data_IF_374990205570
#
_entry.id   IF_374990205570
#
_cell.length_a   1.000
_cell.length_b   1.000
_cell.length_c   1.000
_cell.angle_alpha   90.00
_cell.angle_beta   90.00
_cell.angle_gamma   90.00
#
_symmetry.space_group_name_H-M   'P 1'
#
loop_
_entity.id
_entity.type
_entity.pdbx_description
1 polymer ?
#
# COMPACT_ATOMS: atom_id res chain seq x y z
N UNK A 1 1.07 34.44 26.71
CA UNK A 1 0.48 33.64 26.16
C UNK A 1 1.11 32.49 25.00
N UNK A 2 2.35 33.00 24.90
CA UNK A 2 2.84 31.70 23.73
C UNK A 2 4.08 30.85 24.97
N UNK A 3 4.34 31.48 25.66
CA UNK A 3 5.52 30.69 26.79
C UNK A 3 4.35 29.38 27.48
N UNK A 4 3.20 30.02 27.86
CA UNK A 4 2.12 28.99 28.08
C UNK A 4 1.44 27.90 27.96
N UNK A 5 1.37 28.12 26.41
CA UNK A 5 0.89 27.32 25.39
C UNK A 5 2.34 25.56 25.18
N UNK A 6 3.89 26.56 25.20
CA UNK A 6 5.01 25.78 24.92
C UNK A 6 4.84 24.50 26.44
N UNK A 7 4.66 25.27 27.45
CA UNK A 7 4.73 24.05 28.51
C UNK A 7 3.66 23.85 28.67
N UNK A 8 2.56 23.50 28.01
CA UNK A 8 0.80 22.60 28.18
C UNK A 8 1.30 21.92 27.49
N UNK A 9 2.21 21.92 25.85
CA UNK A 9 2.18 20.91 25.33
C UNK A 9 3.33 20.20 25.90
N UNK A 10 4.28 20.35 26.19
CA UNK A 10 5.86 19.86 26.98
C UNK A 10 5.19 18.55 28.28
N UNK A 11 4.02 19.44 28.34
CA UNK A 11 3.40 18.22 29.68
C UNK A 11 2.20 17.09 29.09
N UNK A 12 1.46 17.62 27.85
CA UNK A 12 0.60 17.05 27.46
C UNK A 12 1.76 15.82 26.58
N UNK A 13 3.02 16.41 25.94
CA UNK A 13 3.91 15.34 25.30
C UNK A 13 4.30 14.03 26.81
N UNK A 14 4.44 14.79 27.80
CA UNK A 14 5.23 13.75 28.65
C UNK A 14 4.26 12.91 29.35
N UNK A 15 2.72 13.13 29.49
CA UNK A 15 2.03 12.36 29.84
C UNK A 15 1.57 11.54 28.68
N UNK A 16 1.49 11.61 27.31
CA UNK A 16 1.14 10.78 25.92
C UNK A 16 3.22 9.64 26.53
N UNK A 17 4.02 10.04 26.73
CA UNK A 17 5.11 9.44 26.54
C UNK A 17 5.11 8.37 28.06
N UNK A 18 4.26 8.45 28.83
CA UNK A 18 4.29 8.05 29.94
C UNK A 18 3.03 6.66 29.47
N UNK A 19 1.78 6.89 28.85
CA UNK A 19 1.11 6.43 28.61
C UNK A 19 1.39 5.91 27.53
N UNK A 20 1.98 5.39 26.69
CA UNK A 20 2.92 4.53 26.11
C UNK A 20 4.14 3.90 26.36
N UNK A 21 4.64 4.09 27.59
CA UNK A 21 5.41 3.45 28.35
C UNK A 21 4.77 1.99 28.81
N UNK A 22 3.54 3.02 29.54
CA UNK A 22 2.59 2.00 30.17
C UNK A 22 1.74 1.04 29.35
N UNK A 23 1.56 1.21 28.55
CA UNK A 23 0.69 0.21 27.03
C UNK A 23 1.83 -0.52 26.48
N UNK A 24 3.21 0.09 27.02
CA UNK A 24 4.05 -1.26 26.54
C UNK A 24 4.64 -2.28 27.18
N UNK A 25 4.05 -1.35 28.39
CA UNK A 25 4.43 -2.84 29.98
C UNK A 25 3.03 -3.76 29.97
N UNK A 26 1.70 -3.52 29.22
CA UNK A 26 0.36 -3.78 29.55
C UNK A 26 0.60 -5.19 28.28
N UNK A 27 1.28 -5.02 26.97
CA UNK A 27 1.51 -5.38 25.91
C UNK A 27 2.79 -6.54 26.20
N UNK A 28 3.10 -6.67 27.05
CA UNK A 28 4.32 -7.36 27.56
C UNK A 28 5.34 -7.25 27.14
N UNK A 29 5.83 -6.24 27.83
CA UNK A 29 7.13 -5.58 27.14
C UNK A 29 8.56 -5.63 27.96
N UNK A 30 8.63 -7.26 28.38
CA UNK A 30 9.63 -7.30 28.92
C UNK A 30 10.63 -7.25 27.81
N UNK A 31 11.45 -6.63 27.37
CA UNK A 31 12.50 -6.57 26.52
C UNK A 31 13.31 -8.02 25.89
N UNK A 32 12.31 -9.12 25.11
CA UNK A 32 12.82 -9.74 24.22
C UNK A 32 13.37 -9.18 23.52
N UNK A 33 15.05 -8.92 23.94
CA UNK A 33 16.29 -8.74 23.04
C UNK A 33 15.66 -9.72 22.03
N UNK A 34 15.50 -9.03 20.51
CA UNK A 34 15.42 -9.71 19.40
C UNK A 34 16.85 -10.04 19.30
N UNK A 35 16.70 -11.25 19.14
CA UNK A 35 18.19 -12.11 19.22
C UNK A 35 18.28 -12.20 17.65
N UNK A 36 19.10 -11.49 16.71
CA UNK A 36 19.15 -12.15 15.42
C UNK A 36 19.79 -12.78 15.73
N UNK A 37 19.21 -13.68 14.44
CA UNK A 37 19.70 -15.05 14.06
C UNK A 37 21.13 -15.30 13.70
N UNK A 38 21.96 -15.51 14.13
CA UNK A 38 23.44 -16.54 14.41
C UNK A 38 23.84 -16.02 12.59
N UNK A 39 22.88 -16.65 11.74
CA UNK A 39 23.04 -16.31 10.71
C UNK A 39 22.73 -15.40 9.19
N UNK A 40 22.03 -14.41 10.45
CA UNK A 40 22.28 -12.96 9.61
C UNK A 40 23.91 -11.98 9.79
N UNK A 41 24.69 -12.56 10.72
CA UNK A 41 25.91 -12.19 10.87
C UNK A 41 26.85 -12.67 9.38
N UNK A 42 27.61 -11.89 9.01
CA UNK A 42 28.10 -12.49 7.63
C UNK A 42 29.81 -13.62 8.14
N UNK A 43 29.03 -14.48 8.39
CA UNK A 43 29.91 -16.14 9.10
C UNK A 43 30.53 -16.92 7.92
N UNK A 44 31.07 -17.37 7.66
CA UNK A 44 31.07 -18.82 6.72
C UNK A 44 30.25 -19.72 7.00
N UNK A 45 29.32 -20.08 6.56
CA UNK A 45 28.06 -21.33 6.97
C UNK A 45 26.63 -20.94 7.15
N UNK A 46 26.26 -19.53 6.35
CA UNK A 46 25.24 -19.55 6.48
C UNK A 46 24.10 -20.30 6.35
N UNK A 47 24.28 -21.35 4.57
CA UNK A 47 22.97 -22.00 4.37
C UNK A 47 22.96 -22.91 5.74
N UNK A 48 23.75 -23.64 6.34
CA UNK A 48 23.46 -24.72 7.55
C UNK A 48 22.79 -24.11 8.67
N UNK A 49 23.27 -22.78 9.26
CA UNK A 49 23.02 -22.07 10.21
C UNK A 49 21.24 -21.60 9.79
N UNK A 50 21.12 -21.41 8.60
CA UNK A 50 19.00 -20.34 8.71
C UNK A 50 18.82 -22.42 8.99
N UNK A 51 19.39 -23.37 7.79
CA UNK A 51 18.53 -24.40 8.24
C UNK A 51 18.11 -24.94 9.19
N UNK A 52 19.24 -24.71 10.41
CA UNK A 52 19.24 -25.14 11.81
C UNK A 52 18.28 -24.71 12.81
N UNK A 53 18.16 -22.98 12.08
CA UNK A 53 17.30 -22.10 12.80
C UNK A 53 15.71 -22.43 12.52
N UNK A 54 15.56 -22.29 11.17
CA UNK A 54 14.19 -22.76 10.86
C UNK A 54 13.73 -24.25 11.33
N UNK A 55 14.69 -25.35 11.77
CA UNK A 55 14.09 -26.64 12.20
C UNK A 55 14.20 -25.94 13.84
N UNK A 56 14.60 -25.73 14.32
CA UNK A 56 14.40 -25.05 15.87
C UNK A 56 13.10 -24.46 16.50
N UNK A 57 12.76 -22.92 15.15
CA UNK A 57 11.60 -22.97 14.79
C UNK A 57 10.03 -23.85 15.03
N UNK A 58 10.68 -24.85 13.72
CA UNK A 58 9.54 -26.16 13.43
C UNK A 58 9.17 -26.66 14.61
N UNK A 59 10.59 -27.28 15.45
CA UNK A 59 10.28 -27.94 16.66
C UNK A 59 9.59 -27.26 17.44
N UNK A 60 10.08 -26.03 18.08
CA UNK A 60 9.43 -25.32 18.82
C UNK A 60 7.49 -24.92 18.85
N UNK A 61 7.28 -24.92 17.34
CA UNK A 61 5.65 -25.47 16.89
C UNK A 61 5.45 -26.30 17.23
N UNK A 62 6.20 -27.92 17.20
CA UNK A 62 5.50 -29.25 16.96
C UNK A 62 5.55 -29.20 18.39
N UNK A 63 5.89 -28.53 19.60
CA UNK A 63 5.61 -29.16 20.86
C UNK A 63 6.73 -29.57 21.68
N UNK A 64 7.88 -30.20 20.80
CA UNK A 64 8.83 -31.13 21.57
C UNK A 64 9.67 -30.44 21.88
N UNK A 65 9.50 -29.18 22.68
CA UNK A 65 10.08 -28.56 23.31
C UNK A 65 10.06 -28.34 24.99
N UNK A 66 10.19 -29.01 26.31
CA UNK A 66 10.71 -28.75 27.67
C UNK A 66 10.26 -27.44 27.93
N UNK A 67 9.20 -26.96 27.87
CA UNK A 67 8.71 -25.88 28.81
C UNK A 67 7.77 -24.80 28.23
N UNK A 68 6.13 -24.80 28.69
CA UNK A 68 6.24 -23.23 29.29
C UNK A 68 6.29 -22.42 28.11
N UNK A 69 5.80 -22.19 27.12
CA UNK A 69 5.88 -20.91 26.37
C UNK A 69 4.20 -20.10 26.50
N UNK A 70 4.15 -18.96 28.07
CA UNK A 70 3.22 -18.33 28.51
C UNK A 70 2.75 -17.42 26.96
N UNK A 71 2.79 -17.71 25.46
CA UNK A 71 2.43 -16.41 24.58
C UNK A 71 1.78 -17.34 23.37
N UNK A 72 0.73 -16.90 22.68
CA UNK A 72 0.67 -17.27 21.60
C UNK A 72 1.46 -17.35 20.59
N UNK A 73 1.91 -19.06 20.49
CA UNK A 73 2.92 -19.22 19.49
C UNK A 73 1.95 -18.98 18.26
N UNK A 74 2.79 -18.74 17.16
CA UNK A 74 1.86 -18.54 15.53
C UNK A 74 1.93 -20.28 15.37
N UNK A 75 0.61 -20.32 14.83
CA UNK A 75 0.35 -21.64 14.14
C UNK A 75 1.36 -22.35 13.32
N UNK A 76 1.48 -20.99 12.31
CA UNK A 76 2.62 -21.10 10.79
C UNK A 76 3.12 -20.20 10.90
N UNK A 77 4.11 -20.01 9.96
CA UNK A 77 5.07 -19.28 9.35
C UNK A 77 4.62 -19.26 7.99
N UNK A 78 4.40 -18.10 7.29
CA UNK A 78 4.42 -17.62 5.99
C UNK A 78 5.66 -16.68 5.42
N UNK A 79 6.13 -17.05 4.92
CA UNK A 79 7.46 -16.84 4.15
C UNK A 79 6.99 -16.26 2.23
N UNK A 80 7.12 -14.87 2.25
CA UNK A 80 6.79 -14.11 1.30
C UNK A 80 7.71 -13.77 0.29
N UNK A 81 8.41 -14.25 -0.82
CA UNK A 81 9.29 -13.57 -1.75
C UNK A 81 8.93 -13.14 -2.81
N UNK A 82 8.36 -11.64 -3.19
CA UNK A 82 8.10 -11.06 -4.42
C UNK A 82 9.09 -10.63 -4.93
N UNK A 83 8.83 -10.65 -6.94
CA UNK A 83 9.71 -10.14 -7.49
C UNK A 83 11.15 -11.33 -8.04
N UNK A 84 11.22 -12.22 -7.84
CA UNK A 84 12.40 -13.27 -8.22
C UNK A 84 12.58 -12.89 -9.56
N UNK A 85 11.80 -12.25 -10.24
CA UNK A 85 12.24 -11.72 -11.73
C UNK A 85 12.90 -10.37 -11.62
N UNK A 86 13.36 -9.65 -11.03
CA UNK A 86 14.67 -8.71 -10.63
C UNK A 86 15.43 -9.33 -10.74
N UNK A 87 16.15 -10.49 -10.15
CA UNK A 87 17.35 -11.30 -10.50
C UNK A 87 17.59 -11.77 -11.96
N UNK A 88 18.97 -12.29 -11.97
CA UNK A 88 19.49 -12.80 -13.09
C UNK A 88 18.97 -14.04 -13.01
N UNK A 89 18.11 -14.53 -14.12
CA UNK A 89 16.87 -16.21 -14.00
C UNK A 89 18.08 -17.21 -13.59
N UNK A 90 18.97 -17.33 -13.79
CA UNK A 90 19.86 -18.47 -13.19
C UNK A 90 20.06 -18.13 -10.98
N UNK A 91 20.09 -16.59 -10.96
CA UNK A 91 20.42 -16.81 -9.44
C UNK A 91 19.16 -16.28 -8.99
N UNK A 92 18.31 -16.29 -9.83
CA UNK A 92 16.65 -16.60 -9.20
C UNK A 92 16.08 -17.55 -8.92
N UNK A 93 16.59 -18.79 -9.55
CA UNK A 93 15.60 -20.00 -9.56
C UNK A 93 16.79 -20.59 -8.70
N UNK A 94 17.78 -20.15 -8.34
CA UNK A 94 18.64 -20.99 -7.50
C UNK A 94 18.49 -20.17 -6.14
N UNK A 95 18.04 -19.31 -5.67
CA UNK A 95 17.38 -18.78 -4.67
C UNK A 95 16.19 -19.28 -4.45
N UNK A 96 15.12 -19.41 -5.60
CA UNK A 96 14.41 -20.48 -4.86
C UNK A 96 13.79 -21.49 -4.23
N UNK A 97 15.22 -22.44 -5.39
CA UNK A 97 15.54 -23.63 -4.64
C UNK A 97 15.80 -23.68 -3.28
N UNK A 98 17.15 -23.23 -3.26
CA UNK A 98 17.29 -23.05 -1.95
C UNK A 98 16.61 -22.49 -0.61
N UNK A 99 15.88 -21.70 -1.11
CA UNK A 99 14.73 -21.05 -0.14
C UNK A 99 13.55 -21.85 -0.09
N UNK A 100 12.26 -22.64 -0.77
CA UNK A 100 11.77 -23.72 -0.33
C UNK A 100 12.66 -25.30 0.18
N UNK A 101 13.75 -25.83 -0.41
CA UNK A 101 14.62 -26.39 0.59
C UNK A 101 14.78 -25.73 1.72
N UNK A 102 15.27 -25.06 2.17
CA UNK A 102 15.25 -24.35 3.66
C UNK A 102 13.81 -24.91 4.82
N UNK A 103 12.48 -24.26 3.51
CA UNK A 103 11.17 -23.85 4.21
C UNK A 103 10.87 -25.49 3.97
N UNK A 104 11.14 -26.06 3.77
CA UNK A 104 10.58 -27.68 3.41
C UNK A 104 10.14 -28.72 4.77
N UNK A 105 9.26 -28.31 5.46
CA UNK A 105 8.82 -28.32 6.71
C UNK A 105 7.18 -27.87 7.02
N UNK A 106 6.99 -28.45 8.01
CA UNK A 106 5.52 -28.55 8.19
C UNK A 106 4.96 -27.14 8.82
N UNK A 107 5.81 -26.31 9.32
CA UNK A 107 5.66 -25.38 10.04
C UNK A 107 5.31 -24.25 8.28
N UNK A 108 6.05 -24.45 7.56
CA UNK A 108 6.52 -23.10 6.99
C UNK A 108 5.44 -23.28 5.61
N UNK A 109 5.00 -22.20 5.33
CA UNK A 109 4.29 -21.98 3.72
C UNK A 109 5.13 -20.89 2.83
N UNK A 110 5.56 -21.24 1.86
CA UNK A 110 6.20 -20.52 1.02
C UNK A 110 5.12 -19.75 -0.13
N UNK A 111 5.72 -18.46 -0.01
CA UNK A 111 4.49 -17.77 -1.02
C UNK A 111 5.41 -17.20 -2.07
N UNK A 112 5.14 -16.99 -3.38
CA UNK A 112 6.55 -16.35 -4.09
C UNK A 112 5.55 -15.79 -5.84
N UNK A 113 6.10 -14.70 -6.26
CA UNK A 113 5.47 -13.88 -7.38
C UNK A 113 6.48 -13.46 -8.46
N UNK A 114 5.98 -14.26 -9.42
CA UNK A 114 7.06 -13.88 -10.54
C UNK A 114 6.67 -14.05 -11.63
N UNK A 115 7.34 -13.51 -13.14
CA UNK A 115 7.02 -13.41 -14.03
C UNK A 115 7.76 -15.10 -14.32
N UNK A 116 6.54 -16.48 -15.18
CA UNK A 116 7.08 -17.45 -15.12
C UNK A 116 8.21 -17.48 -16.41
N UNK A 117 7.97 -16.62 -17.19
CA UNK A 117 8.73 -16.57 -18.82
C UNK A 117 10.21 -15.94 -18.51
N UNK A 118 10.36 -15.51 -17.29
CA UNK A 118 11.48 -15.02 -16.74
C UNK A 118 12.97 -15.92 -16.31
N UNK A 119 12.41 -17.41 -16.59
CA UNK A 119 13.19 -18.46 -16.61
C UNK A 119 13.38 -19.26 -17.80
N UNK A 120 12.54 -18.91 -18.67
CA UNK A 120 12.71 -19.81 -20.08
C UNK A 120 14.34 -19.64 -20.71
N UNK A 121 14.83 -18.54 -20.14
CA UNK A 121 16.53 -18.93 -20.65
C UNK A 121 17.39 -20.22 -20.01
N UNK A 122 16.86 -20.55 -19.00
CA UNK A 122 17.65 -21.56 -17.76
C UNK A 122 17.02 -22.84 -18.38
N UNK A 123 17.53 -23.52 -18.98
CA UNK A 123 18.33 -24.87 -19.04
C UNK A 123 17.21 -26.13 -17.81
N UNK A 124 16.53 -26.83 -18.35
CA UNK A 124 15.96 -27.10 -16.82
C UNK A 124 14.75 -26.47 -15.78
N UNK A 125 14.73 -25.27 -16.06
CA UNK A 125 13.87 -24.68 -15.00
C UNK A 125 12.38 -25.19 -14.89
N UNK A 126 11.85 -25.14 -16.34
CA UNK A 126 10.34 -25.76 -16.37
C UNK A 126 10.18 -27.05 -14.98
N UNK A 127 10.80 -28.14 -15.06
CA UNK A 127 11.01 -29.23 -14.22
C UNK A 127 11.43 -28.69 -12.95
N UNK A 128 12.66 -28.00 -12.63
CA UNK A 128 13.04 -26.72 -10.94
C UNK A 128 11.45 -26.35 -10.63
N UNK A 129 10.91 -25.24 -11.57
CA UNK A 129 9.47 -24.45 -11.01
C UNK A 129 8.85 -25.41 -10.86
N UNK A 130 8.26 -27.28 -11.63
CA UNK A 130 7.44 -27.69 -11.20
C UNK A 130 7.40 -28.79 -9.55
N UNK A 131 8.85 -29.08 -9.57
CA UNK A 131 9.22 -29.46 -8.20
C UNK A 131 9.26 -28.41 -7.31
N UNK A 132 9.28 -27.43 -7.28
CA UNK A 132 9.31 -26.61 -5.99
C UNK A 132 7.91 -25.71 -6.38
N UNK A 133 7.07 -25.34 -6.93
CA UNK A 133 5.59 -24.25 -7.08
C UNK A 133 4.73 -25.70 -6.48
N UNK A 134 3.86 -25.94 -5.81
CA UNK A 134 2.70 -27.02 -5.93
C UNK A 134 1.34 -26.58 -6.38
N UNK A 135 1.27 -24.94 -5.88
CA UNK A 135 -0.32 -24.74 -5.84
C UNK A 135 0.12 -23.11 -6.73
N UNK A 136 0.20 -23.20 -8.36
CA UNK A 136 0.42 -21.54 -9.53
C UNK A 136 -1.13 -20.99 -9.10
N UNK A 137 -1.12 -20.16 -8.56
CA UNK A 137 -1.96 -18.90 -9.19
C UNK A 137 -1.82 -17.90 -10.62
N UNK A 138 -2.38 -17.66 -10.78
CA UNK A 138 -2.57 -16.86 -12.50
C UNK A 138 -3.41 -15.70 -12.00
N UNK A 139 -2.57 -14.51 -12.22
CA UNK A 139 -3.81 -13.30 -11.47
C UNK A 139 -3.94 -12.86 -12.48
N UNK A 140 -3.80 -13.21 -13.76
CA UNK A 140 -4.10 -12.24 -15.38
C UNK A 140 -4.84 -12.82 -15.73
N UNK A 141 -5.74 -13.90 -15.39
CA UNK A 141 -7.20 -14.08 -15.47
C UNK A 141 -8.39 -14.24 -15.01
N UNK A 142 -7.93 -13.23 -13.84
CA UNK A 142 -9.02 -12.70 -12.82
C UNK A 142 -9.61 -11.14 -13.72
N UNK A 143 -10.55 -11.04 -14.23
CA UNK A 143 -11.47 -10.03 -14.32
C UNK A 143 -11.23 -8.91 -13.13
N UNK A 144 -10.09 -7.51 -13.57
CA UNK A 144 -10.71 -7.04 -11.95
C UNK A 144 -11.88 -6.38 -11.73
N UNK A 145 -11.90 -6.16 -10.36
CA UNK A 145 -13.54 -6.20 -9.66
C UNK A 145 -13.62 -4.72 -9.86
N UNK A 146 -14.69 -4.65 -10.52
CA UNK A 146 -14.73 -3.29 -10.93
C UNK A 146 -14.78 -1.91 -9.68
N UNK A 147 -14.17 -1.17 -10.39
CA UNK A 147 -13.39 0.02 -9.62
C UNK A 147 -14.35 0.31 -8.65
N UNK A 148 -15.39 0.46 -8.51
CA UNK A 148 -16.55 0.88 -7.07
C UNK A 148 -16.77 0.31 -5.87
N UNK A 149 -16.54 -1.47 -6.05
CA UNK A 149 -16.77 -2.30 -5.11
C UNK A 149 -14.91 -2.21 -4.17
N UNK A 150 -13.66 -1.70 -5.29
CA UNK A 150 -12.46 -1.82 -4.33
C UNK A 150 -12.28 -0.03 -3.68
N UNK A 151 -12.90 0.77 -4.26
CA UNK A 151 -12.94 1.91 -3.81
C UNK A 151 -14.38 2.33 -2.63
N UNK A 152 -15.04 1.39 -2.32
CA UNK A 152 -16.09 1.43 -1.47
C UNK A 152 -15.42 0.55 -0.13
N UNK A 153 -14.45 0.15 -0.45
CA UNK A 153 -13.87 -1.37 0.76
C UNK A 153 -12.43 0.02 1.15
N UNK A 154 -11.78 0.79 0.32
CA UNK A 154 -10.80 1.38 0.99
C UNK A 154 -11.21 3.15 1.46
N UNK A 155 -12.74 3.49 1.14
CA UNK A 155 -13.05 4.41 1.89
C UNK A 155 -13.52 3.76 2.96
N UNK A 156 -13.31 2.44 3.58
CA UNK A 156 -14.04 2.17 5.05
C UNK A 156 -15.53 1.65 5.13
N UNK A 157 -16.14 1.96 4.05
CA UNK A 157 -17.77 1.46 3.91
C UNK A 157 -17.74 -0.04 3.51
N UNK A 158 -17.11 -0.99 2.95
CA UNK A 158 -17.14 -2.15 3.35
C UNK A 158 -16.98 -2.77 4.23
N UNK A 159 -18.27 -3.60 4.68
CA UNK A 159 -18.22 -4.76 6.13
C UNK A 159 -16.67 -5.59 6.82
N UNK A 160 -16.23 -4.38 6.52
CA UNK A 160 -14.64 -5.08 7.58
C UNK A 160 -15.06 -5.86 8.50
N UNK A 161 -14.87 -6.89 8.47
CA UNK A 161 -14.16 -7.97 9.96
C UNK A 161 -13.27 -7.34 10.95
N UNK A 162 -13.55 -5.85 10.97
CA UNK A 162 -12.36 -5.54 11.88
C UNK A 162 -12.74 -6.04 13.35
N UNK A 163 -11.73 -7.08 14.57
CA UNK A 163 -11.49 -7.08 15.74
C UNK A 163 -11.43 -5.44 16.40
N UNK A 164 -12.75 -5.16 17.40
CA UNK A 164 -12.60 -4.30 18.09
C UNK A 164 -11.08 -3.46 18.51
N UNK A 165 -10.55 -2.55 18.00
CA UNK A 165 -9.55 -2.07 18.13
C UNK A 165 -10.02 -0.82 19.22
N UNK A 166 -9.54 -0.81 20.63
CA UNK A 166 -9.95 -0.13 21.58
C UNK A 166 -9.76 1.73 21.03
N UNK A 167 -10.65 2.47 21.23
CA UNK A 167 -11.17 4.03 20.30
C UNK A 167 -9.82 4.52 20.73
N UNK A 168 -9.09 4.81 19.65
CA UNK A 168 -8.03 6.35 19.48
C UNK A 168 -8.40 7.09 19.03
N UNK A 169 -8.13 7.95 19.58
CA UNK A 169 -8.38 9.67 19.61
C UNK A 169 -8.38 9.75 18.32
N UNK A 170 -9.74 10.24 17.74
CA UNK A 170 -10.20 10.61 16.28
C UNK A 170 -9.16 11.30 15.37
N UNK A 171 -8.10 10.88 14.62
CA UNK A 171 -7.42 11.92 13.81
C UNK A 171 -8.50 12.62 13.09
N UNK A 172 -7.78 14.00 12.22
CA UNK A 172 -8.65 14.38 11.51
C UNK A 172 -8.97 13.24 10.45
N UNK A 173 -7.67 12.45 9.92
CA UNK A 173 -7.46 11.68 8.89
C UNK A 173 -8.42 10.30 8.86
N UNK A 174 -8.69 10.06 9.93
CA UNK A 174 -9.21 8.43 10.20
C UNK A 174 -10.79 9.08 10.07
N UNK A 175 -11.21 10.21 9.68
CA UNK A 175 -12.64 10.81 8.91
C UNK A 175 -12.60 10.18 7.71
N UNK A 176 -13.93 9.46 7.69
CA UNK A 176 -14.28 8.12 6.60
C UNK A 176 -14.66 9.80 5.53
N UNK A 177 -14.75 9.26 3.88
CA UNK A 177 -14.79 9.48 3.18
C UNK A 177 -17.09 9.81 3.32
N UNK A 178 -16.95 10.63 3.04
CA UNK A 178 -18.79 10.74 2.34
C UNK A 178 -18.98 10.55 1.05
N UNK A 179 -20.38 10.53 0.91
CA UNK A 179 -20.99 9.53 -0.62
C UNK A 179 -20.21 10.15 -1.84
N UNK A 180 -20.44 11.54 -1.79
CA UNK A 180 -20.07 12.17 -3.10
C UNK A 180 -18.60 12.05 -3.13
N UNK A 181 -17.48 11.96 -2.62
CA UNK A 181 -16.17 11.53 -2.76
C UNK A 181 -16.13 10.31 -2.61
N UNK A 182 -16.56 9.63 -2.27
CA UNK A 182 -16.41 8.07 -3.08
C UNK A 182 -16.88 7.60 -4.67
N UNK A 183 -17.99 8.10 -4.79
CA UNK A 183 -18.79 8.32 -6.44
C UNK A 183 -17.46 9.07 -6.97
N UNK A 184 -17.11 10.17 -6.71
CA UNK A 184 -16.01 10.89 -7.75
C UNK A 184 -14.78 10.36 -7.60
N UNK A 185 -14.11 9.36 -6.15
CA UNK A 185 -13.32 8.31 -6.56
C UNK A 185 -13.01 7.30 -7.41
N UNK A 186 -14.40 6.81 -7.27
CA UNK A 186 -14.69 5.52 -8.14
C UNK A 186 -14.64 6.06 -9.80
N UNK A 187 -15.16 6.65 -9.97
CA UNK A 187 -15.82 7.44 -11.57
C UNK A 187 -14.10 8.10 -12.12
N UNK A 188 -13.09 8.49 -11.51
CA UNK A 188 -11.76 8.82 -11.60
C UNK A 188 -10.66 7.96 -11.66
N UNK A 189 -11.42 6.55 -10.93
CA UNK A 189 -9.99 5.19 -10.70
C UNK A 189 -9.31 4.68 -12.02
N UNK A 190 -10.36 4.75 -12.88
CA UNK A 190 -9.82 4.67 -14.51
C UNK A 190 -8.64 6.15 -14.83
N UNK A 191 -8.95 7.03 -14.44
CA UNK A 191 -7.73 8.15 -15.10
C UNK A 191 -6.39 7.74 -14.18
N UNK A 192 -6.62 7.00 -12.82
CA UNK A 192 -5.49 6.37 -12.11
C UNK A 192 -4.71 5.77 -12.15
N UNK A 193 -5.19 4.71 -13.30
CA UNK A 193 -5.18 3.41 -14.09
C UNK A 193 -5.26 2.29 -13.75
N UNK A 194 -5.03 1.07 -14.63
CA UNK A 194 -5.55 -0.31 -14.15
C UNK A 194 -5.20 -0.88 -13.01
N UNK A 195 -3.95 -0.34 -12.17
CA UNK A 195 -3.07 -0.73 -11.52
C UNK A 195 -4.08 -1.15 -10.11
N UNK A 196 -4.53 -1.75 -9.26
CA UNK A 196 -4.98 -1.07 -7.67
C UNK A 196 -4.52 -0.11 -6.90
N UNK A 197 -2.85 -0.46 -6.67
CA UNK A 197 -1.93 0.11 -6.28
C UNK A 197 -2.59 1.63 -6.42
N UNK A 198 -2.08 2.42 -7.62
CA UNK A 198 -2.52 3.33 -8.40
C UNK A 198 -3.89 4.06 -7.64
N UNK A 199 -5.27 3.25 -7.97
CA UNK A 199 -6.55 3.66 -7.31
C UNK A 199 -6.17 3.29 -5.27
N UNK A 200 -5.86 3.09 -4.91
CA UNK A 200 -4.98 3.17 -3.55
C UNK A 200 -4.44 4.53 -3.26
N UNK A 201 -3.34 4.71 -4.05
CA UNK A 201 -2.47 5.93 -4.16
C UNK A 201 -3.89 7.38 -4.19
N UNK A 202 -4.65 7.28 -5.15
CA UNK A 202 -5.67 7.86 -5.62
C UNK A 202 -6.35 8.35 -4.20
N UNK A 203 -6.90 7.24 -3.53
CA UNK A 203 -7.97 7.29 -2.83
C UNK A 203 -7.11 8.00 -1.24
N UNK A 204 -5.58 7.30 -0.75
CA UNK A 204 -5.27 8.03 0.56
C UNK A 204 -4.34 9.17 -0.09
N UNK A 205 -3.97 9.45 -1.15
CA UNK A 205 -3.05 10.95 -1.48
C UNK A 205 -5.06 11.86 -1.30
N UNK A 206 -5.65 11.99 -1.41
CA UNK A 206 -7.19 12.51 -1.72
C UNK A 206 -7.63 12.48 -0.31
N UNK A 207 -7.26 12.22 0.62
CA UNK A 207 -7.63 11.62 2.16
C UNK A 207 -6.79 12.30 3.07
N UNK A 208 -5.39 12.55 2.70
CA UNK A 208 -4.64 13.32 3.29
C UNK A 208 -5.33 14.69 2.89
N UNK A 209 -4.93 15.15 1.16
CA UNK A 209 -4.89 16.56 0.71
C UNK A 209 -6.35 17.41 0.72
N UNK A 210 -7.16 16.41 1.19
CA UNK A 210 -8.85 17.15 0.93
C UNK A 210 -8.99 18.52 1.99
N UNK A 211 -8.04 18.43 3.21
CA UNK A 211 -8.13 19.23 3.98
C UNK A 211 -7.18 20.87 3.92
N UNK A 212 -6.30 20.65 2.99
CA UNK A 212 -5.73 21.64 2.54
C UNK A 212 -6.67 22.68 1.19
N UNK A 213 -7.65 21.73 0.67
CA UNK A 213 -8.62 22.48 -0.53
C UNK A 213 -9.74 21.92 -0.45
N UNK A 214 -10.61 22.53 0.55
CA UNK A 214 -11.94 22.03 1.24
C UNK A 214 -13.02 22.67 0.03
N UNK A 215 -12.69 23.74 -0.81
CA UNK A 215 -13.67 24.51 -1.54
C UNK A 215 -13.29 23.77 -3.56
N UNK A 216 -12.11 23.16 -3.82
CA UNK A 216 -11.69 22.31 -4.61
C UNK A 216 -11.64 20.93 -4.83
N UNK A 217 -12.29 20.22 -3.85
CA UNK A 217 -12.57 18.82 -3.89
C UNK A 217 -12.60 17.91 -4.98
N UNK A 218 -13.41 18.27 -5.85
CA UNK A 218 -13.71 17.85 -7.42
C UNK A 218 -12.45 18.12 -8.25
N UNK A 219 -11.78 19.36 -8.30
CA UNK A 219 -10.31 19.79 -9.09
C UNK A 219 -9.54 18.93 -8.66
N UNK A 220 -9.12 18.46 -6.90
CA UNK A 220 -8.12 18.04 -6.10
C UNK A 220 -8.42 16.41 -6.48
N UNK A 221 -9.34 15.64 -6.48
CA UNK A 221 -9.08 14.40 -6.89
C UNK A 221 -9.09 14.68 -8.72
N UNK A 222 -9.48 15.02 -9.23
CA UNK A 222 -9.18 15.22 -10.94
C UNK A 222 -7.18 15.51 -10.82
N UNK A 223 -6.58 16.33 -10.53
CA UNK A 223 -5.33 16.57 -10.05
C UNK A 223 -4.76 15.06 -9.72
N UNK A 224 -4.90 14.75 -8.58
CA UNK A 224 -4.45 13.94 -8.22
C UNK A 224 -4.08 12.23 -8.71
N UNK A 225 -5.71 11.61 -9.56
CA UNK A 225 -5.87 10.94 -10.22
C UNK A 225 -5.18 11.03 -11.89
N UNK A 226 -4.85 12.25 -12.47
CA UNK A 226 -3.74 12.72 -13.51
C UNK A 226 -2.44 12.59 -12.84
N UNK A 227 -2.35 12.98 -11.83
CA UNK A 227 -0.65 12.93 -11.44
C UNK A 227 -0.32 11.51 -11.10
N UNK A 228 -1.19 10.58 -10.67
CA UNK A 228 -0.60 9.18 -10.61
C UNK A 228 -1.00 8.36 -11.60
N UNK A 229 -1.69 8.40 -12.06
CA UNK A 229 -2.02 7.66 -13.88
C UNK A 229 -1.76 8.30 -15.53
N UNK A 230 -2.03 9.39 -15.05
CA UNK A 230 -2.13 10.50 -16.31
C UNK A 230 -0.30 10.12 -17.12
N UNK A 231 -0.76 9.94 -18.63
CA UNK A 231 0.43 10.00 -19.48
C UNK A 231 1.43 11.38 -19.22
N UNK A 232 2.57 11.21 -19.56
CA UNK A 232 3.54 12.38 -19.69
C UNK A 232 2.39 13.80 -20.78
N UNK A 233 2.27 12.79 -22.13
CA UNK A 233 1.25 14.06 -22.63
C UNK A 233 0.38 14.40 -22.25
N UNK A 234 -1.11 13.57 -21.42
CA UNK A 234 -1.89 14.34 -20.86
C UNK A 234 -1.91 15.55 -19.41
N UNK A 235 -0.32 14.90 -19.02
CA UNK A 235 0.20 15.64 -18.05
C UNK A 235 0.20 17.51 -18.75
N UNK A 236 1.15 16.92 -20.23
CA UNK A 236 1.28 18.76 -20.72
C UNK A 236 0.46 19.36 -21.11
N UNK A 237 -0.20 18.68 -21.64
CA UNK A 237 -1.98 19.18 -22.58
C UNK A 237 -2.43 19.88 -21.15
N UNK A 238 -2.77 18.91 -20.15
CA UNK A 238 -3.57 19.67 -18.81
C UNK A 238 -2.84 21.06 -18.46
N UNK A 239 -1.65 20.97 -18.22
CA UNK A 239 -0.59 21.85 -17.59
C UNK A 239 -0.78 23.00 -18.88
N UNK A 240 -0.53 22.92 -20.47
CA UNK A 240 -1.01 23.90 -21.17
C UNK A 240 -2.54 24.50 -21.50
N UNK A 241 -3.22 23.81 -20.73
CA UNK A 241 -4.52 24.01 -21.08
C UNK A 241 -4.76 25.17 -19.28
N UNK A 242 -4.05 24.99 -17.95
CA UNK A 242 -4.18 25.37 -17.43
C UNK A 242 -3.92 26.83 -17.61
N UNK A 243 -2.54 26.74 -18.18
CA UNK A 243 -1.17 27.96 -18.32
C UNK A 243 -2.38 29.03 -19.31
N UNK A 244 -3.13 28.64 -20.23
CA UNK A 244 -3.71 29.36 -21.70
C UNK A 244 -5.03 30.20 -20.69
N UNK A 245 -5.98 29.32 -20.35
CA UNK A 245 -7.53 29.70 -19.97
C UNK A 245 -7.87 30.93 -18.93
N UNK A 246 -8.80 31.19 -18.81
CA UNK A 246 -9.29 32.45 -18.55
C UNK A 246 -10.06 31.71 -16.70
N UNK A 247 -9.35 32.05 -16.00
CA UNK A 247 -9.78 31.71 -14.84
C UNK A 247 -11.35 31.62 -13.94
N UNK A 248 -11.75 32.93 -14.29
CA UNK A 248 -12.65 32.58 -14.07
C UNK A 248 -13.83 30.89 -14.47
N UNK A 249 -13.55 31.10 -16.38
CA UNK A 249 -14.10 30.02 -17.23
C UNK A 249 -13.91 28.22 -16.45
N UNK A 250 -15.18 27.71 -17.07
CA UNK A 250 -15.10 26.59 -17.21
C UNK A 250 -13.37 25.69 -17.46
N UNK A 251 -12.95 25.28 -16.38
CA UNK A 251 -11.88 23.98 -17.47
C UNK A 251 -12.02 23.36 -18.24
N UNK A 252 -11.17 23.70 -19.26
CA UNK A 252 -11.62 22.43 -20.31
C UNK A 252 -10.12 21.99 -21.07
N UNK A 253 -9.97 21.25 -21.37
CA UNK A 253 -8.69 20.32 -21.87
C UNK A 253 -9.13 19.66 -23.34
N UNK A 254 -9.91 19.70 -24.02
CA UNK A 254 -10.41 19.04 -24.88
C UNK A 254 -9.03 18.26 -25.98
N UNK A 255 -7.77 19.38 -26.03
CA UNK A 255 -6.63 18.57 -27.08
C UNK A 255 -6.38 17.31 -26.05
N UNK A 256 -6.25 17.22 -24.33
CA UNK A 256 -5.90 15.86 -23.88
C UNK A 256 -6.35 14.86 -23.82
N UNK A 257 -7.42 14.71 -24.59
CA UNK A 257 -8.23 13.26 -25.24
C UNK A 257 -9.56 12.82 -24.40
N UNK A 258 -10.20 11.95 -24.74
CA UNK A 258 -11.50 11.32 -24.57
C UNK A 258 -11.28 10.96 -22.80
N UNK A 259 -10.41 10.34 -22.14
CA UNK A 259 -10.10 9.95 -21.07
C UNK A 259 -9.99 11.27 -20.15
N UNK A 260 -9.34 12.21 -20.52
CA UNK A 260 -9.67 13.77 -19.50
C UNK A 260 -10.53 14.03 -19.32
N UNK A 261 -11.38 14.41 -20.83
CA UNK A 261 -12.44 14.95 -20.92
C UNK A 261 -13.50 14.04 -19.89
N UNK A 262 -13.26 13.11 -19.89
CA UNK A 262 -14.69 12.14 -19.10
C UNK A 262 -14.20 12.27 -17.74
N UNK A 263 -12.67 12.08 -17.25
CA UNK A 263 -12.44 12.16 -15.90
C UNK A 263 -13.03 13.90 -15.70
N UNK A 264 -12.83 15.13 -16.45
CA UNK A 264 -13.39 16.04 -16.12
C UNK A 264 -14.80 16.54 -15.84
N UNK A 265 -15.35 15.34 -17.18
CA UNK A 265 -17.37 15.91 -16.61
C UNK A 265 -17.41 14.66 -15.53
N UNK A 266 -16.70 13.75 -15.49
CA UNK A 266 -17.12 13.06 -13.94
C UNK A 266 -16.60 14.34 -12.83
N UNK A 267 -15.77 15.02 -12.52
CA UNK A 267 -15.47 16.12 -11.49
C UNK A 267 -16.52 17.14 -11.73
N UNK A 268 -16.58 17.53 -12.74
CA UNK A 268 -17.74 18.74 -13.21
C UNK A 268 -19.22 18.10 -12.45
N UNK A 269 -19.82 16.63 -12.48
CA UNK A 269 -20.78 16.07 -12.17
C UNK A 269 -20.82 15.63 -10.67
N UNK A 270 -19.54 16.26 -10.14
CA UNK A 270 -19.55 15.45 -8.62
C UNK A 270 -19.64 16.48 -7.56
N UNK A 271 -19.23 17.75 -8.33
CA UNK A 271 -19.35 19.13 -7.85
C UNK A 271 -20.63 19.74 -7.82
N UNK A 272 -21.68 19.31 -9.04
CA UNK A 272 -22.58 20.51 -9.54
C UNK A 272 -22.43 21.42 -10.24
N UNK A 273 -22.03 21.49 -11.47
CA UNK A 273 -21.13 22.76 -12.19
C UNK A 273 -19.93 22.45 -12.57
N UNK A 274 -19.51 23.13 -13.36
CA UNK A 274 -17.87 23.15 -13.91
C UNK A 274 -17.46 23.37 -13.01
N UNK A 275 -16.17 22.51 -13.33
CA UNK A 275 -14.62 22.96 -12.77
C UNK A 275 -14.03 24.50 -13.06
N UNK A 276 -13.58 25.17 -12.48
CA UNK A 276 -13.07 26.29 -12.67
C UNK A 276 -11.76 26.00 -12.96
N UNK A 277 -11.16 27.28 -13.98
CA UNK A 277 -9.85 27.38 -14.22
C UNK A 277 -9.02 27.55 -12.88
N UNK A 278 -9.35 28.95 -12.35
CA UNK A 278 -8.78 29.04 -11.17
C UNK A 278 -8.49 27.58 -10.00
N UNK A 279 -9.96 27.08 -9.72
CA UNK A 279 -10.22 26.09 -8.86
C UNK A 279 -9.18 24.94 -9.19
N UNK A 280 -8.92 24.11 -11.02
CA UNK A 280 -7.92 23.59 -11.35
C UNK A 280 -6.50 24.14 -10.95
N UNK A 281 -6.03 24.96 -10.90
CA UNK A 281 -4.80 25.73 -10.57
C UNK A 281 -4.33 25.64 -9.07
N UNK A 282 -5.64 25.73 -8.15
CA UNK A 282 -5.25 25.67 -6.78
C UNK A 282 -5.26 24.09 -6.46
N UNK A 283 -5.85 23.09 -7.13
CA UNK A 283 -5.60 22.42 -6.75
C UNK A 283 -4.52 21.42 -7.35
N UNK A 284 -3.86 21.75 -8.30
CA UNK A 284 -2.84 20.91 -8.88
C UNK A 284 -1.63 21.49 -8.07
N UNK A 285 -1.50 22.64 -7.32
CA UNK A 285 -0.64 22.87 -6.40
C UNK A 285 -0.89 22.23 -5.43
N UNK A 286 -2.12 21.74 -4.54
CA UNK A 286 -2.25 21.03 -3.52
C UNK A 286 -1.54 19.59 -3.84
N UNK A 287 -2.13 18.82 -5.17
CA UNK A 287 -1.76 17.62 -5.26
C UNK A 287 -0.19 17.74 -5.17
N UNK A 288 0.50 18.38 -5.95
CA UNK A 288 2.10 18.18 -6.38
C UNK A 288 2.76 18.13 -4.54
N UNK A 289 2.42 18.72 -4.14
CA UNK A 289 2.83 18.40 -2.67
C UNK A 289 2.38 17.32 -1.78
N UNK A 290 1.73 16.34 -2.60
CA UNK A 290 1.12 14.78 -2.31
C UNK A 290 1.72 13.63 -2.96
N UNK A 291 2.40 14.19 -4.50
CA UNK A 291 2.40 13.36 -5.53
C UNK A 291 4.02 13.79 -5.60
N UNK A 292 4.91 12.59 -6.08
CA UNK A 292 6.15 13.09 -6.31
C UNK A 292 6.49 12.22 -7.90
#
# INVERSE_FOLDING_TARGET
HHAQRVDALAREADALAQRAAEAEKRAGGGGASVVEPAFMHATPGHTGEARAYFAALDAALSGDGDGKSAGAAPARYVIAIDSLDRLPPQKGLALLQNVASALARPAFALVTAFDPRHFDSVEGAGVALARVIQTPLALGAMEAPGWSAFVEQLAGRAPSRREQRAPQATSRLDLPLAEPETRLLTALASLAGPAPRNVNRLVNAYRLARHDAPDDLAALAFQLALAIGGTRTERDLVAKALASSDPAAGFVAQEAGPRIAAALQAAATAQGGSVTTASAIRAAAVARMWTL
#
